data_IF_433398299964
#
_entry.id   IF_433398299964
#
_cell.length_a   1.000
_cell.length_b   1.000
_cell.length_c   1.000
_cell.angle_alpha   90.00
_cell.angle_beta   90.00
_cell.angle_gamma   90.00
#
_symmetry.space_group_name_H-M   'P 1'
#
loop_
_entity.id
_entity.type
_entity.pdbx_description
1 polymer ?
#
# COMPACT_ATOMS: atom_id res chain seq x y z
N UNK A 1 17.04 47.58 16.31
CA UNK A 1 16.50 46.52 17.05
C UNK A 1 15.19 46.20 16.03
N UNK A 2 14.81 44.96 16.00
CA UNK A 2 13.26 44.75 15.34
C UNK A 2 13.38 44.89 14.05
N UNK A 3 13.25 43.24 13.40
CA UNK A 3 13.04 43.16 11.67
C UNK A 3 11.49 42.51 12.26
N UNK A 4 10.34 43.06 11.84
CA UNK A 4 8.88 42.23 12.02
C UNK A 4 8.75 42.55 10.26
N UNK A 5 8.75 41.74 10.01
CA UNK A 5 8.38 40.98 8.43
C UNK A 5 7.54 39.50 9.21
N UNK A 6 6.52 39.27 9.14
CA UNK A 6 5.49 37.92 9.56
C UNK A 6 5.73 36.92 8.20
N UNK A 7 6.54 35.95 8.65
CA UNK A 7 6.59 35.12 7.41
C UNK A 7 6.12 33.56 7.87
N UNK A 8 4.31 33.55 7.72
CA UNK A 8 4.03 32.76 7.94
C UNK A 8 3.68 31.87 6.82
N UNK A 9 4.37 31.58 5.82
CA UNK A 9 4.67 31.02 5.36
C UNK A 9 4.38 29.21 5.66
N UNK A 10 3.56 29.00 6.08
CA UNK A 10 3.65 27.47 6.49
C UNK A 10 3.77 26.52 5.01
N UNK A 11 4.88 26.18 4.62
CA UNK A 11 4.92 25.62 3.72
C UNK A 11 4.43 23.80 3.79
N UNK A 12 2.97 23.85 3.26
CA UNK A 12 2.42 22.94 3.14
C UNK A 12 3.00 21.80 2.09
N UNK A 13 3.58 20.83 2.75
CA UNK A 13 3.95 19.86 1.62
C UNK A 13 3.47 19.32 1.37
N UNK A 14 2.72 19.47 0.23
CA UNK A 14 1.62 18.40 -0.49
C UNK A 14 1.89 17.05 -0.56
N UNK A 15 2.94 16.87 -0.54
CA UNK A 15 3.75 15.03 0.05
C UNK A 15 3.11 14.68 1.41
N UNK A 16 3.17 15.78 2.66
CA UNK A 16 2.79 15.26 4.01
C UNK A 16 1.79 15.77 3.91
N UNK A 17 0.93 16.01 3.06
CA UNK A 17 -1.21 16.05 3.17
C UNK A 17 -1.34 14.54 2.17
N UNK A 18 -0.99 14.76 1.57
CA UNK A 18 -0.88 13.27 0.64
C UNK A 18 -0.45 11.74 1.76
N UNK A 19 0.46 11.74 2.19
CA UNK A 19 0.69 11.24 3.14
C UNK A 19 -0.28 10.75 4.62
N UNK A 20 -1.04 12.20 5.55
CA UNK A 20 -1.82 12.41 6.12
C UNK A 20 -3.53 12.36 5.94
N UNK A 21 -3.99 12.19 4.43
CA UNK A 21 -5.20 12.18 4.10
C UNK A 21 -5.41 10.57 2.88
N UNK A 22 -3.90 9.88 2.49
CA UNK A 22 -4.44 8.94 1.18
C UNK A 22 -3.96 7.48 1.35
N UNK A 23 -3.26 7.23 2.84
CA UNK A 23 -3.03 5.77 3.11
C UNK A 23 -4.33 4.87 3.05
N UNK A 24 -5.65 5.59 3.76
CA UNK A 24 -6.48 4.92 4.17
C UNK A 24 -7.46 4.30 2.63
N UNK A 25 -7.34 5.53 1.62
CA UNK A 25 -8.32 5.35 0.39
C UNK A 25 -7.18 4.14 -0.57
N UNK A 26 -6.14 4.02 -0.65
CA UNK A 26 -5.05 3.23 -1.20
C UNK A 26 -5.56 2.17 -0.15
N UNK A 27 -5.72 1.40 1.00
CA UNK A 27 -6.08 0.41 1.63
C UNK A 27 -7.20 -0.46 1.75
N UNK A 28 -8.10 0.45 1.06
CA UNK A 28 -9.36 0.19 0.65
C UNK A 28 -9.69 -0.26 -0.66
N UNK A 29 -8.58 -0.11 -1.54
CA UNK A 29 -8.62 -0.29 -3.21
C UNK A 29 -8.57 -1.33 -3.69
N UNK A 30 -9.37 -2.37 -3.37
CA UNK A 30 -9.36 -3.80 -3.92
C UNK A 30 -8.42 -4.51 -4.93
N UNK A 31 -8.92 -3.32 -5.66
CA UNK A 31 -8.39 -3.96 -7.36
C UNK A 31 -7.19 -3.48 -7.36
N UNK A 32 -6.52 -2.12 -6.81
CA UNK A 32 -5.44 -1.73 -6.53
C UNK A 32 -4.36 -2.70 -6.06
N UNK A 33 -5.00 -3.26 -4.64
CA UNK A 33 -4.08 -4.04 -4.00
C UNK A 33 -3.86 -5.64 -4.78
N UNK A 34 -4.87 -6.27 -5.30
CA UNK A 34 -5.18 -7.18 -6.23
C UNK A 34 -3.67 -7.65 -7.34
N UNK A 35 -3.82 -6.04 -8.30
CA UNK A 35 -2.96 -5.26 -8.47
C UNK A 35 -1.43 -5.98 -8.48
N UNK A 36 -1.67 -5.40 -7.09
CA UNK A 36 0.08 -5.01 -6.62
C UNK A 36 0.74 -6.37 -6.34
N UNK A 37 -0.15 -7.16 -5.35
CA UNK A 37 -0.01 -8.68 -5.22
C UNK A 37 0.45 -9.57 -6.71
N UNK A 38 -0.14 -9.52 -7.59
CA UNK A 38 0.13 -9.74 -8.67
C UNK A 38 1.33 -9.72 -8.96
N UNK A 39 1.25 -8.17 -9.01
CA UNK A 39 3.18 -7.84 -9.75
C UNK A 39 4.37 -7.69 -8.63
N UNK A 40 4.13 -8.31 -7.22
CA UNK A 40 4.55 -8.47 -6.16
C UNK A 40 5.20 -6.81 -5.98
N UNK A 41 4.23 -5.88 -6.10
CA UNK A 41 4.80 -4.14 -5.90
C UNK A 41 3.94 -4.03 -4.56
N UNK A 42 4.73 -2.88 -3.85
CA UNK A 42 3.87 -2.72 -2.69
C UNK A 42 3.47 -1.52 -3.42
N UNK A 43 1.98 -1.56 -2.84
CA UNK A 43 0.85 -0.51 -2.86
C UNK A 43 1.39 0.91 -2.80
N UNK A 44 2.10 1.53 -1.58
CA UNK A 44 2.22 2.35 -0.79
C UNK A 44 3.74 3.18 -1.73
N UNK A 45 5.07 2.21 -1.47
CA UNK A 45 6.13 2.84 -1.67
C UNK A 45 6.33 2.30 -3.80
N UNK A 46 5.40 1.64 -4.06
CA UNK A 46 5.59 1.06 -5.65
C UNK A 46 6.92 0.52 -5.98
N UNK A 47 7.69 0.34 -4.82
CA UNK A 47 8.61 -0.58 -5.06
C UNK A 47 8.38 -2.21 -5.40
N UNK A 48 8.99 -2.46 -6.34
CA UNK A 48 8.58 -4.07 -6.63
C UNK A 48 9.69 -5.05 -5.43
N UNK A 49 9.12 -6.25 -4.68
CA UNK A 49 9.74 -7.00 -3.97
C UNK A 49 9.93 -8.23 -3.64
N UNK A 50 10.48 -9.27 -3.25
CA UNK A 50 10.54 -10.62 -3.59
C UNK A 50 8.85 -10.86 -3.21
N UNK A 51 8.35 -10.36 -1.81
CA UNK A 51 6.81 -10.99 -1.15
C UNK A 51 6.54 -9.34 -0.93
N UNK A 52 4.64 -10.10 -0.96
CA UNK A 52 4.27 -8.37 -0.45
C UNK A 52 3.21 -9.17 0.30
N UNK A 53 2.65 -8.57 1.12
CA UNK A 53 1.72 -9.64 2.43
C UNK A 53 0.14 -10.01 1.66
N UNK A 54 -0.54 -10.18 1.72
CA UNK A 54 -2.30 -10.14 1.22
C UNK A 54 -2.63 -8.79 1.43
N UNK A 55 -2.37 -8.02 2.48
CA UNK A 55 -2.55 -6.54 1.97
C UNK A 55 -2.04 -5.45 1.22
N UNK A 56 -1.05 -6.46 0.06
CA UNK A 56 -0.28 -5.61 -0.92
C UNK A 56 0.72 -4.81 -0.19
N UNK A 57 1.13 -4.75 1.05
CA UNK A 57 2.27 -3.97 1.15
C UNK A 57 3.26 -4.85 1.61
N UNK A 58 4.48 -4.25 1.88
CA UNK A 58 5.65 -4.63 2.02
C UNK A 58 5.51 -4.70 3.51
N UNK A 59 6.91 -4.98 4.33
CA UNK A 59 6.49 -5.62 5.72
C UNK A 59 7.36 -4.08 6.33
N UNK A 60 7.91 -3.53 5.69
CA UNK A 60 8.61 -1.91 6.15
C UNK A 60 7.34 -0.84 6.03
N UNK A 61 6.63 -1.32 5.14
CA UNK A 61 5.24 0.05 5.08
C UNK A 61 4.46 -0.44 5.51
N UNK A 62 3.91 -1.61 5.70
CA UNK A 62 3.08 -2.49 6.80
C UNK A 62 3.39 -1.89 8.22
N UNK A 63 4.22 -1.71 8.39
CA UNK A 63 4.74 -1.89 9.96
C UNK A 63 4.90 -0.31 10.16
N UNK A 64 4.94 0.80 9.34
CA UNK A 64 5.06 2.13 9.33
C UNK A 64 3.36 2.61 9.66
N UNK A 65 2.50 1.59 9.53
CA UNK A 65 1.04 1.78 9.61
C UNK A 65 0.60 2.38 10.86
N UNK A 66 -0.82 3.08 10.89
CA UNK A 66 -0.90 3.47 12.72
C UNK A 66 -2.01 1.88 12.74
N UNK A 67 -1.88 1.82 14.17
CA UNK A 67 -3.05 0.37 14.29
C UNK A 67 -4.25 0.65 13.55
N UNK A 68 -5.22 1.82 13.59
CA UNK A 68 -6.39 1.95 13.17
C UNK A 68 -6.37 1.40 11.67
N UNK A 69 -5.02 1.57 10.45
CA UNK A 69 -5.00 1.04 9.13
C UNK A 69 -4.32 -0.01 9.38
N UNK A 70 -3.81 -0.29 10.38
CA UNK A 70 -3.46 -2.07 10.16
C UNK A 70 -4.70 -3.03 10.18
N UNK A 71 -6.23 -2.54 11.29
CA UNK A 71 -7.16 -3.18 11.25
C UNK A 71 -7.78 -2.67 9.71
N UNK A 72 -7.51 -1.85 9.10
CA UNK A 72 -8.68 -1.72 7.70
C UNK A 72 -7.15 -2.41 6.63
N UNK A 73 -6.26 -2.45 6.84
CA UNK A 73 -5.28 -3.54 5.77
C UNK A 73 -5.74 -5.28 5.95
N UNK A 74 -5.73 -5.51 7.19
CA UNK A 74 -6.36 -6.54 7.51
C UNK A 74 -7.60 -7.26 7.55
N UNK A 75 -8.61 -6.22 7.45
CA UNK A 75 -10.02 -6.85 7.14
C UNK A 75 -10.39 -6.80 5.51
N UNK A 76 -9.18 -5.80 4.93
CA UNK A 76 -9.59 -6.12 3.31
C UNK A 76 -8.75 -7.29 2.53
N UNK A 77 -7.49 -7.45 3.64
CA UNK A 77 -6.86 -9.12 3.20
C UNK A 77 -7.93 -10.21 3.68
N UNK A 78 -8.73 -10.33 4.56
CA UNK A 78 -9.39 -11.16 5.33
C UNK A 78 -10.45 -11.58 4.11
N UNK A 79 -10.88 -10.39 3.11
CA UNK A 79 -12.25 -11.05 2.77
C UNK A 79 -11.72 -11.38 1.15
N UNK A 80 -10.03 -11.04 1.00
CA UNK A 80 -9.17 -11.93 -0.34
C UNK A 80 -9.37 -13.75 -0.38
N UNK A 81 -9.66 -14.09 -1.30
CA UNK A 81 -9.75 -15.39 -1.56
C UNK A 81 -9.02 -15.68 -2.53
N UNK A 82 -6.98 -16.60 -1.85
CA UNK A 82 -6.13 -16.55 -3.18
C UNK A 82 -6.54 -17.93 -3.67
N UNK A 83 -6.76 -17.80 -5.31
CA UNK A 83 -6.93 -18.90 -5.42
C UNK A 83 -5.52 -19.44 -6.59
N UNK A 84 -4.73 -20.47 -5.91
CA UNK A 84 -3.68 -21.00 -6.52
C UNK A 84 -3.83 -22.24 -7.45
N UNK A 85 -3.66 -21.88 -8.93
CA UNK A 85 -3.86 -21.94 -9.87
C UNK A 85 -2.44 -23.21 -9.80
N UNK A 86 -2.49 -23.80 -10.43
CA UNK A 86 -1.38 -24.73 -10.33
C UNK A 86 -1.62 -25.68 -12.06
N UNK A 87 -0.97 -24.65 -12.92
CA UNK A 87 -1.00 -25.44 -13.91
C UNK A 87 0.28 -26.74 -14.47
N UNK A 88 0.04 -27.84 -14.20
CA UNK A 88 1.07 -28.92 -14.34
C UNK A 88 1.05 -29.07 -16.22
N UNK A 89 1.97 -28.07 -16.94
CA UNK A 89 2.37 -28.29 -17.81
C UNK A 89 3.16 -29.67 -18.65
N UNK A 90 3.19 -30.46 -18.15
CA UNK A 90 4.02 -31.74 -17.59
C UNK A 90 3.18 -32.81 -19.09
N UNK A 91 2.05 -32.29 -19.03
CA UNK A 91 0.65 -33.23 -19.94
C UNK A 91 0.34 -32.38 -21.04
N UNK A 92 1.09 -31.76 -21.74
CA UNK A 92 0.88 -31.01 -23.35
C UNK A 92 0.57 -32.69 -23.74
N UNK A 93 -0.52 -32.26 -24.36
CA UNK A 93 -1.34 -33.06 -25.68
C UNK A 93 -0.24 -34.98 -26.05
N UNK A 94 -1.51 -35.60 -25.62
CA UNK A 94 -1.30 -36.69 -26.70
C UNK A 94 -3.08 -36.92 -26.42
#
# INVERSE_FOLDING_TARGET
MKNDLGNNHKIIHLEQVRKARGGLAILKDTKRIAMAIQQRTCVLCNIMKMCVNRTGLCAACYLSLSPKEKKIADEEAKHKKVELKVTDDRWKET
#
